data_IF_448527847891
#
_entry.id   IF_448527847891
#
_cell.length_a   1.000
_cell.length_b   1.000
_cell.length_c   1.000
_cell.angle_alpha   90.00
_cell.angle_beta   90.00
_cell.angle_gamma   90.00
#
_symmetry.space_group_name_H-M   'P 1'
#
loop_
_entity.id
_entity.type
_entity.pdbx_description
1 polymer ?
#
# COMPACT_ATOMS: atom_id res chain seq x y z
N UNK A 1 7.19 11.36 10.66
CA UNK A 1 6.22 11.17 10.88
C UNK A 1 6.00 11.51 12.27
N UNK A 2 4.47 12.31 12.43
CA UNK A 2 4.98 12.64 14.12
C UNK A 2 4.66 11.31 15.17
N UNK A 3 4.92 11.16 16.06
CA UNK A 3 5.14 10.71 17.30
C UNK A 3 3.75 10.45 17.78
N UNK A 4 2.57 11.22 17.63
CA UNK A 4 1.31 10.78 18.07
C UNK A 4 0.67 9.86 17.12
N UNK A 5 0.65 9.95 15.85
CA UNK A 5 0.29 9.31 14.56
C UNK A 5 1.05 7.80 14.78
N UNK A 6 2.29 7.72 15.30
CA UNK A 6 2.94 6.34 15.08
C UNK A 6 2.03 5.73 16.12
N UNK A 7 1.98 6.31 17.59
CA UNK A 7 1.31 6.21 18.73
C UNK A 7 -0.16 5.89 18.28
N UNK A 8 -0.87 6.36 17.19
CA UNK A 8 -2.21 6.22 16.99
C UNK A 8 -2.87 4.58 15.76
N UNK A 9 -1.21 4.31 15.52
CA UNK A 9 -1.32 3.23 14.33
C UNK A 9 -1.30 2.71 15.46
N UNK A 10 -0.37 2.14 15.94
CA UNK A 10 0.57 1.03 17.03
C UNK A 10 -0.59 0.71 18.02
N UNK A 11 -1.57 1.74 18.58
CA UNK A 11 -2.83 1.39 19.47
C UNK A 11 -3.97 0.76 18.42
N UNK A 12 -4.50 1.05 17.58
CA UNK A 12 -5.16 0.44 16.28
C UNK A 12 -5.00 -1.08 15.99
N UNK A 13 -3.67 -1.37 15.86
CA UNK A 13 -3.12 -3.11 15.99
C UNK A 13 -3.51 -3.47 17.28
N UNK A 14 -3.02 -3.21 18.15
CA UNK A 14 -3.97 -4.00 19.52
C UNK A 14 -5.56 -4.07 19.72
N UNK A 15 -6.40 -3.44 18.98
CA UNK A 15 -8.04 -3.18 18.92
C UNK A 15 -8.30 -4.41 18.99
N UNK A 16 -9.52 -4.99 19.85
CA UNK A 16 -10.18 -5.95 19.86
C UNK A 16 -11.62 -5.62 18.57
N UNK A 17 -11.76 -6.67 17.75
CA UNK A 17 -13.15 -6.05 16.54
C UNK A 17 -14.21 -4.96 17.12
N UNK A 18 -14.50 -5.03 18.16
CA UNK A 18 -15.62 -4.20 18.87
C UNK A 18 -14.80 -2.87 19.12
N UNK A 19 -13.78 -3.00 19.35
CA UNK A 19 -13.63 -1.54 19.15
C UNK A 19 -12.93 -1.10 18.28
N UNK A 20 -12.57 -1.81 17.48
CA UNK A 20 -12.18 -1.26 15.87
C UNK A 20 -13.74 -0.80 15.00
N UNK A 21 -14.86 -1.57 15.33
CA UNK A 21 -16.07 -1.26 15.14
C UNK A 21 -16.51 0.40 15.88
N UNK A 22 -16.31 0.31 17.37
CA UNK A 22 -17.03 1.37 17.78
C UNK A 22 -16.18 2.72 17.39
N UNK A 23 -14.88 2.55 17.29
CA UNK A 23 -13.74 3.64 16.80
C UNK A 23 -14.42 4.08 15.36
N UNK A 24 -14.32 3.08 14.62
CA UNK A 24 -14.82 3.57 13.07
C UNK A 24 -15.94 4.37 13.60
N UNK A 25 -17.02 3.85 14.03
CA UNK A 25 -18.64 4.85 13.71
C UNK A 25 -18.41 6.02 14.53
N UNK A 26 -17.73 6.02 15.65
CA UNK A 26 -17.26 7.66 16.28
C UNK A 26 -16.35 8.42 15.74
N UNK A 27 -15.72 7.94 14.31
CA UNK A 27 -14.45 8.59 14.27
C UNK A 27 -14.76 9.46 12.31
N UNK A 28 -15.22 8.25 11.65
CA UNK A 28 -15.62 8.41 10.52
C UNK A 28 -17.10 8.88 10.35
N UNK A 29 -17.23 10.23 9.83
CA UNK A 29 -18.74 10.94 9.19
C UNK A 29 -19.68 9.71 8.72
N UNK A 30 -20.86 9.35 9.31
CA UNK A 30 -21.78 8.57 8.30
C UNK A 30 -21.84 8.97 6.69
N UNK A 31 -21.95 9.99 6.24
CA UNK A 31 -21.53 10.33 4.83
C UNK A 31 -20.40 9.68 3.74
N UNK A 32 -19.28 9.97 4.74
CA UNK A 32 -18.04 9.08 4.05
C UNK A 32 -18.14 7.72 4.44
N UNK A 33 -18.80 7.00 5.37
CA UNK A 33 -19.03 5.69 5.88
C UNK A 33 -19.08 4.48 4.64
N UNK A 34 -18.67 3.79 4.22
CA UNK A 34 -18.94 2.55 3.69
C UNK A 34 -20.27 1.99 4.11
N UNK A 35 -20.96 1.20 2.77
CA UNK A 35 -22.15 0.65 3.00
C UNK A 35 -22.39 -0.40 3.82
N UNK A 36 -23.38 -0.82 4.98
CA UNK A 36 -23.01 -2.18 5.38
C UNK A 36 -22.91 -3.53 4.92
N UNK A 37 -23.30 -3.54 3.49
CA UNK A 37 -23.72 -4.59 2.71
C UNK A 37 -22.02 -4.93 2.46
N UNK A 38 -21.48 -4.20 1.74
CA UNK A 38 -19.82 -3.90 1.84
C UNK A 38 -19.32 -4.83 2.99
N UNK A 39 -19.73 -4.47 4.33
CA UNK A 39 -18.83 -5.58 5.27
C UNK A 39 -19.69 -6.79 5.87
N UNK A 40 -20.96 -6.86 5.59
CA UNK A 40 -21.93 -8.14 5.23
C UNK A 40 -20.65 -9.30 4.71
N UNK A 41 -19.92 -9.36 3.83
CA UNK A 41 -19.57 -9.82 2.87
C UNK A 41 -17.92 -10.50 3.84
N UNK A 42 -17.50 -9.87 4.86
CA UNK A 42 -16.46 -10.40 5.06
C UNK A 42 -16.51 -11.22 6.90
N UNK A 43 -15.91 -12.00 7.26
CA UNK A 43 -15.89 -12.53 8.40
C UNK A 43 -14.97 -11.39 8.80
N UNK A 44 -14.70 -11.77 10.63
CA UNK A 44 -14.06 -10.85 11.79
C UNK A 44 -13.04 -10.79 11.09
N UNK A 45 -12.16 -11.48 10.60
CA UNK A 45 -10.60 -11.47 10.35
C UNK A 45 -10.16 -9.86 9.41
N UNK A 46 -10.86 -10.22 8.80
CA UNK A 46 -11.25 -9.60 7.25
C UNK A 46 -11.61 -7.97 7.72
N UNK A 47 -12.76 -8.25 8.24
CA UNK A 47 -13.39 -6.64 8.93
C UNK A 47 -12.67 -6.39 9.06
N UNK A 48 -11.86 -6.80 10.22
CA UNK A 48 -10.81 -6.22 10.99
C UNK A 48 -9.55 -5.58 10.42
N UNK A 49 -9.23 -6.13 9.16
CA UNK A 49 -8.16 -5.54 8.16
C UNK A 49 -9.25 -4.19 8.18
N UNK A 50 -10.27 -4.28 7.18
CA UNK A 50 -10.44 -3.31 6.86
C UNK A 50 -10.94 -2.38 7.34
N UNK A 51 -11.58 -1.92 8.90
CA UNK A 51 -11.61 -1.27 9.76
C UNK A 51 -10.43 -0.35 10.19
N UNK A 52 -9.21 -1.34 10.42
CA UNK A 52 -8.29 -0.79 10.32
C UNK A 52 -7.34 -0.08 9.06
N UNK A 53 -8.01 -0.31 7.92
CA UNK A 53 -6.84 0.10 6.31
C UNK A 53 -8.29 1.42 6.67
N UNK A 54 -9.37 1.47 7.17
CA UNK A 54 -10.26 3.08 7.12
C UNK A 54 -9.42 4.27 8.53
N UNK A 55 -9.49 3.61 9.84
CA UNK A 55 -8.92 4.24 10.62
C UNK A 55 -7.36 5.41 10.32
N UNK A 56 -6.72 4.32 9.99
CA UNK A 56 -5.33 4.53 9.30
C UNK A 56 -5.46 5.75 8.26
N UNK A 57 -5.87 5.64 7.32
CA UNK A 57 -6.38 6.36 6.08
C UNK A 57 -6.57 7.72 6.69
N UNK A 58 -7.94 7.40 7.18
CA UNK A 58 -8.76 8.59 8.24
C UNK A 58 -7.60 9.90 8.74
N UNK A 59 -6.73 8.68 9.87
CA UNK A 59 -5.69 9.26 10.65
C UNK A 59 -4.75 10.26 9.94
N UNK A 60 -3.84 9.51 8.53
CA UNK A 60 -3.08 9.77 8.14
C UNK A 60 -3.56 10.98 6.99
N UNK A 61 -4.41 11.16 6.66
CA UNK A 61 -4.97 11.94 6.03
C UNK A 61 -5.75 13.49 6.18
N UNK A 62 -5.57 13.51 7.41
CA UNK A 62 -5.75 14.43 8.28
C UNK A 62 -6.94 14.53 8.49
N UNK A 63 -8.37 13.25 8.38
CA UNK A 63 -9.43 13.26 8.64
C UNK A 63 -10.02 13.94 7.28
N UNK A 64 -9.55 13.28 6.20
CA UNK A 64 -10.31 13.98 4.84
C UNK A 64 -10.12 12.82 4.16
N UNK A 65 -9.89 11.30 3.96
CA UNK A 65 -9.97 10.43 2.99
C UNK A 65 -9.99 9.14 4.09
N UNK A 66 -11.45 8.26 3.31
CA UNK A 66 -12.08 6.81 3.71
C UNK A 66 -11.98 6.40 2.30
N UNK A 67 -10.91 5.20 2.24
CA UNK A 67 -10.71 4.18 1.45
C UNK A 67 -11.67 3.44 0.94
N UNK A 68 -12.18 3.81 -0.32
CA UNK A 68 -13.77 3.29 -1.25
C UNK A 68 -13.30 1.74 -1.04
N UNK A 69 -14.16 1.38 -1.60
CA UNK A 69 -14.34 -0.46 -1.59
C UNK A 69 -13.30 -1.12 -2.52
N UNK A 70 -12.92 -1.03 -3.66
CA UNK A 70 -12.08 -1.52 -3.94
C UNK A 70 -10.66 -1.61 -3.25
N UNK A 71 -10.44 -0.45 -3.18
CA UNK A 71 -9.02 0.21 -2.12
C UNK A 71 -9.41 -1.12 -1.26
N UNK A 72 -10.39 -1.10 -0.48
CA UNK A 72 -10.32 -2.06 0.65
C UNK A 72 -10.62 -3.12 0.43
N UNK A 73 -10.96 -3.58 -0.77
CA UNK A 73 -11.11 -5.11 -1.13
C UNK A 73 -9.73 -5.50 -1.80
N UNK A 74 -8.89 -4.56 -2.25
CA UNK A 74 -7.21 -4.98 -2.41
C UNK A 74 -6.40 -5.48 -1.69
N UNK A 75 -6.82 -4.46 -0.51
CA UNK A 75 -6.17 -4.07 0.77
C UNK A 75 -6.25 -6.12 1.48
N UNK A 76 -7.39 -5.59 1.54
CA UNK A 76 -8.11 -7.36 2.35
C UNK A 76 -7.85 -8.41 2.03
N UNK A 77 -7.65 -8.26 0.73
CA UNK A 77 -7.15 -9.78 -0.16
C UNK A 77 -5.48 -10.09 -0.04
N UNK A 78 -5.03 -8.60 -0.24
CA UNK A 78 -3.29 -8.78 0.20
C UNK A 78 -2.76 -9.17 1.68
N UNK A 79 -3.36 -8.42 2.58
CA UNK A 79 -3.25 -8.74 4.12
C UNK A 79 -4.12 -9.45 4.29
N UNK A 80 -4.30 -10.49 3.25
CA UNK A 80 -5.01 -11.91 3.57
C UNK A 80 -4.57 -13.51 2.80
N UNK A 81 -3.18 -12.84 1.92
CA UNK A 81 -2.00 -13.59 1.89
C UNK A 81 -2.36 -13.93 0.66
N UNK A 82 -2.93 -12.77 -0.53
CA UNK A 82 -3.41 -13.15 -1.70
C UNK A 82 -2.93 -12.63 -2.82
N UNK A 83 -2.58 -12.97 -3.76
CA UNK A 83 -2.08 -12.57 -4.68
C UNK A 83 -3.37 -11.53 -5.63
N UNK A 84 -3.53 -10.03 -5.71
CA UNK A 84 -4.31 -9.01 -6.31
C UNK A 84 -4.24 -8.49 -7.58
N UNK A 85 -4.79 -8.43 -8.45
CA UNK A 85 -5.24 -7.51 -9.45
C UNK A 85 -5.65 -6.51 -9.83
N UNK A 86 -5.73 -5.06 -9.77
CA UNK A 86 -6.45 -4.01 -9.46
C UNK A 86 -6.35 -3.28 -11.00
N UNK A 87 -7.71 -3.51 -11.80
CA UNK A 87 -7.57 -2.90 -13.21
C UNK A 87 -9.23 -1.62 -13.14
N UNK A 88 -8.38 -0.82 -12.82
CA UNK A 88 -9.33 0.38 -12.63
C UNK A 88 -8.76 1.56 -12.90
N UNK A 89 -9.13 2.53 -14.09
CA UNK A 89 -8.92 3.77 -14.79
C UNK A 89 -7.95 4.58 -13.66
N UNK A 90 -7.43 5.50 -14.47
CA UNK A 90 -6.29 6.57 -13.93
C UNK A 90 -7.13 7.75 -13.42
N UNK A 91 -6.99 8.26 -12.19
CA UNK A 91 -7.32 9.41 -11.05
C UNK A 91 -8.32 8.36 -10.38
N UNK A 92 -8.15 7.14 -10.32
CA UNK A 92 -8.99 6.43 -9.14
C UNK A 92 -8.77 6.24 -7.71
N UNK A 93 -7.44 6.72 -7.75
CA UNK A 93 -6.33 6.47 -6.45
C UNK A 93 -6.26 5.04 -6.37
N UNK A 94 -5.01 4.37 -7.24
CA UNK A 94 -4.91 3.25 -7.16
C UNK A 94 -3.82 3.47 -6.14
N UNK A 95 -2.71 4.45 -6.11
CA UNK A 95 -1.59 4.29 -5.20
C UNK A 95 -2.42 3.70 -3.75
N UNK A 96 -3.11 3.85 -3.14
CA UNK A 96 -4.26 3.67 -1.74
C UNK A 96 -4.10 2.53 -1.72
N UNK A 97 -4.03 1.54 -2.66
CA UNK A 97 -3.99 -0.01 -3.00
C UNK A 97 -2.55 -0.57 -2.41
N UNK A 98 -1.54 0.45 -2.65
CA UNK A 98 0.25 0.17 -2.33
C UNK A 98 0.20 0.81 -1.12
N UNK A 99 -0.24 2.23 -0.76
CA UNK A 99 -0.30 3.26 0.70
C UNK A 99 -0.69 2.10 2.14
N UNK A 100 -1.82 1.49 1.71
CA UNK A 100 -2.76 1.07 2.78
C UNK A 100 -2.10 -0.11 3.60
N UNK A 101 -1.79 -1.28 2.58
CA UNK A 101 -1.04 -2.27 3.34
C UNK A 101 0.48 -1.94 4.09
N UNK A 102 1.15 -0.96 3.80
CA UNK A 102 2.67 -0.83 3.93
C UNK A 102 1.92 -0.29 5.62
N UNK A 103 0.47 1.13 5.73
CA UNK A 103 0.52 1.01 6.95
C UNK A 103 0.34 -0.10 7.91
N UNK A 104 0.18 -0.64 7.56
CA UNK A 104 -1.14 -1.80 8.44
C UNK A 104 0.13 -3.25 8.60
N UNK A 105 1.42 -2.83 8.01
CA UNK A 105 2.42 -4.10 8.01
C UNK A 105 2.85 -3.80 9.44
N UNK A 106 3.77 -4.52 9.89
CA UNK A 106 4.46 -4.89 11.08
C UNK A 106 5.73 -4.02 10.49
N UNK A 107 6.42 -3.04 12.09
CA UNK A 107 7.10 -2.44 11.93
C UNK A 107 8.37 -2.79 11.38
N UNK A 108 8.91 -2.28 10.96
CA UNK A 108 10.30 -2.85 9.85
C UNK A 108 10.15 -3.56 8.80
N UNK A 109 9.23 -4.15 8.45
CA UNK A 109 8.68 -4.62 7.41
C UNK A 109 8.62 -4.02 5.81
N UNK A 110 9.31 -4.10 5.32
CA UNK A 110 10.11 -3.92 3.70
C UNK A 110 8.63 -4.20 2.89
N UNK A 111 8.34 -2.77 1.79
CA UNK A 111 7.75 -3.28 0.43
C UNK A 111 8.06 -2.41 -0.26
N UNK A 112 8.15 -3.31 -1.68
CA UNK A 112 8.72 -3.22 -3.08
C UNK A 112 7.89 -2.46 -3.91
N UNK A 113 8.03 -1.93 -4.69
CA UNK A 113 7.34 -1.24 -5.71
C UNK A 113 7.96 -1.21 -6.94
N UNK A 114 7.44 -2.23 -8.11
CA UNK A 114 7.75 -2.15 -8.97
C UNK A 114 7.23 -0.65 -10.23
N UNK A 115 7.78 0.30 -10.49
CA UNK A 115 7.62 0.95 -11.73
C UNK A 115 8.04 1.31 -12.54
N UNK A 116 7.71 1.49 -14.21
CA UNK A 116 8.42 1.37 -14.90
C UNK A 116 9.14 2.60 -15.46
N UNK A 117 8.33 3.51 -14.66
CA UNK A 117 8.52 5.42 -14.95
C UNK A 117 9.14 6.15 -13.88
N UNK A 118 10.13 6.32 -14.63
CA UNK A 118 10.57 7.21 -13.36
C UNK A 118 10.32 8.43 -12.84
N UNK A 119 9.20 9.12 -13.68
CA UNK A 119 8.10 10.51 -12.91
C UNK A 119 7.70 10.00 -12.23
N UNK A 120 6.70 8.79 -12.59
CA UNK A 120 5.81 7.88 -11.69
C UNK A 120 6.83 7.44 -10.11
N UNK A 121 7.84 6.88 -10.50
CA UNK A 121 8.36 6.50 -8.84
C UNK A 121 8.64 7.98 -8.17
N UNK A 122 9.09 9.02 -8.81
CA UNK A 122 8.75 10.34 -8.06
C UNK A 122 7.49 10.92 -7.17
N UNK A 123 6.79 10.67 -8.00
CA UNK A 123 5.43 11.00 -7.46
C UNK A 123 5.10 9.90 -6.43
N UNK A 124 4.75 8.99 -6.74
CA UNK A 124 4.92 7.51 -5.97
C UNK A 124 5.65 7.78 -4.52
N UNK A 125 6.87 8.40 -4.27
CA UNK A 125 7.71 8.57 -3.49
C UNK A 125 6.99 9.85 -2.64
N UNK A 126 6.89 11.01 -3.17
CA UNK A 126 5.96 12.02 -2.67
C UNK A 126 4.43 11.57 -1.86
N UNK A 127 3.71 11.16 -2.57
CA UNK A 127 2.30 10.46 -2.11
C UNK A 127 2.74 9.60 -1.03
N UNK A 128 3.71 8.65 -1.10
CA UNK A 128 4.13 7.45 -0.02
C UNK A 128 4.30 8.28 1.64
N UNK A 129 5.52 9.71 1.23
CA UNK A 129 5.68 10.46 2.17
C UNK A 129 4.94 11.27 2.82
N UNK A 130 3.17 11.91 2.21
CA UNK A 130 2.60 12.24 2.72
C UNK A 130 1.84 11.30 3.58
N UNK A 131 1.72 10.07 3.70
CA UNK A 131 1.20 8.92 4.65
C UNK A 131 1.99 8.61 6.04
N UNK A 132 3.44 9.31 5.74
CA UNK A 132 4.56 9.10 6.86
C UNK A 132 4.94 7.83 6.22
N UNK A 133 5.19 7.31 5.09
CA UNK A 133 6.03 5.93 4.86
C UNK A 133 7.61 6.75 4.50
N UNK A 134 8.22 6.18 4.87
CA UNK A 134 9.70 6.65 4.92
C UNK A 134 10.12 5.53 3.11
N UNK A 135 10.03 6.44 2.04
CA UNK A 135 10.41 6.01 1.04
C UNK A 135 11.56 6.16 0.02
N UNK A 136 12.00 5.06 -0.86
CA UNK A 136 13.14 5.52 -1.29
C UNK A 136 13.11 5.07 -3.09
N UNK A 137 13.07 5.63 -3.83
CA UNK A 137 12.97 5.68 -5.48
C UNK A 137 14.55 5.47 -5.98
N UNK A 138 14.57 3.82 -6.73
CA UNK A 138 16.17 3.43 -6.83
C UNK A 138 15.91 3.22 -8.27
N UNK A 139 16.69 3.59 -9.14
CA UNK A 139 16.41 3.63 -10.91
C UNK A 139 18.20 4.06 -10.68
N UNK A 140 18.51 4.00 -11.89
CA UNK A 140 19.92 4.23 -12.97
C UNK A 140 20.24 5.55 -12.73
N UNK A 141 19.96 6.82 -11.73
CA UNK A 141 20.21 8.18 -11.46
C UNK A 141 19.85 7.85 -9.79
N UNK A 142 19.88 6.81 -9.35
CA UNK A 142 20.50 6.88 -7.61
C UNK A 142 22.29 6.54 -7.09
N UNK A 143 22.65 7.57 -6.85
CA UNK A 143 24.14 7.80 -6.42
C UNK A 143 24.62 6.30 -5.77
N UNK A 144 25.13 5.91 -5.83
CA UNK A 144 25.87 4.87 -5.43
C UNK A 144 26.38 4.95 -4.02
N UNK A 145 25.75 5.26 -2.81
CA UNK A 145 25.97 5.82 -1.28
C UNK A 145 25.57 4.47 -0.78
N UNK A 146 27.16 3.87 -0.36
CA UNK A 146 27.07 2.89 0.50
C UNK A 146 26.26 2.90 1.85
N UNK A 147 25.78 4.13 2.18
CA UNK A 147 25.01 3.95 3.59
C UNK A 147 23.79 3.49 2.73
N UNK A 148 23.17 4.31 1.75
CA UNK A 148 21.81 3.68 1.10
C UNK A 148 21.61 2.27 0.68
N UNK A 149 22.62 1.40 0.64
CA UNK A 149 22.87 -0.22 0.27
C UNK A 149 22.93 -0.83 1.84
N UNK A 150 23.82 -0.17 2.91
CA UNK A 150 23.64 -0.80 4.35
C UNK A 150 22.18 -0.63 4.59
N UNK A 151 21.27 -0.34 4.83
CA UNK A 151 19.80 -0.43 5.13
C UNK A 151 19.45 -1.51 4.75
N UNK A 152 19.73 -2.19 3.62
CA UNK A 152 18.88 -2.93 2.54
C UNK A 152 19.66 -4.23 2.36
N UNK A 153 20.54 -4.73 3.62
CA UNK A 153 20.86 -5.91 2.70
C UNK A 153 20.16 -7.53 2.21
N UNK A 154 18.72 -7.58 2.01
CA UNK A 154 17.81 -8.29 1.25
C UNK A 154 18.22 -8.20 0.02
N UNK A 155 18.08 -6.45 -0.58
CA UNK A 155 17.63 -5.88 -1.81
C UNK A 155 18.93 -6.41 -3.04
N UNK A 156 20.07 -6.99 -2.49
CA UNK A 156 20.94 -7.22 -3.36
C UNK A 156 20.56 -8.31 -3.83
N UNK A 157 20.23 -9.53 -3.05
CA UNK A 157 19.12 -10.42 -3.61
C UNK A 157 17.98 -10.23 -4.71
N UNK A 158 17.18 -9.33 -4.03
CA UNK A 158 15.89 -9.18 -5.32
C UNK A 158 16.57 -8.08 -6.85
N UNK A 159 17.76 -7.37 -6.72
CA UNK A 159 18.52 -6.79 -7.71
C UNK A 159 18.85 -7.20 -8.74
N UNK A 160 19.60 -8.80 -8.17
CA UNK A 160 19.84 -9.57 -9.50
C UNK A 160 18.64 -10.45 -9.66
N UNK A 161 17.30 -10.72 -8.87
CA UNK A 161 16.60 -11.06 -9.88
C UNK A 161 15.60 -10.57 -10.56
N UNK A 162 14.64 -9.20 -10.20
CA UNK A 162 14.25 -8.08 -10.84
C UNK A 162 14.80 -7.70 -12.20
N UNK A 163 15.86 -7.23 -11.83
CA UNK A 163 17.28 -7.11 -13.85
C UNK A 163 16.75 -7.87 -14.16
N UNK A 164 16.85 -9.35 -14.01
CA UNK A 164 17.14 -10.32 -14.82
C UNK A 164 15.86 -11.04 -15.26
N UNK A 165 14.62 -10.93 -14.47
CA UNK A 165 13.20 -11.86 -14.88
C UNK A 165 12.14 -10.65 -14.56
N UNK A 166 11.98 -9.76 -14.31
CA UNK A 166 11.10 -8.97 -14.28
C UNK A 166 10.79 -8.00 -15.87
N UNK A 167 12.27 -7.62 -15.88
CA UNK A 167 12.35 -6.32 -17.54
C UNK A 167 12.17 -7.61 -18.62
N UNK A 168 12.62 -8.28 -18.45
CA UNK A 168 12.74 -9.49 -19.80
C UNK A 168 11.53 -9.87 -20.29
N UNK A 169 10.20 -10.45 -19.02
CA UNK A 169 9.64 -11.24 -19.46
C UNK A 169 8.14 -10.36 -19.45
N UNK A 170 7.96 -9.48 -18.50
CA UNK A 170 7.46 -8.44 -18.97
C UNK A 170 7.46 -7.27 -20.33
N UNK A 171 8.95 -7.62 -20.70
CA UNK A 171 8.82 -6.73 -21.95
C UNK A 171 8.11 -7.71 -23.26
N UNK A 172 8.23 -9.31 -22.94
CA UNK A 172 7.93 -9.93 -23.99
C UNK A 172 6.34 -10.64 -23.84
N UNK A 173 5.62 -10.45 -22.79
CA UNK A 173 4.40 -10.98 -22.62
C UNK A 173 3.42 -9.61 -23.22
N UNK A 174 3.69 -8.21 -22.45
CA UNK A 174 3.29 -7.07 -22.74
C UNK A 174 3.63 -6.45 -24.86
N UNK A 175 4.48 -6.29 -25.11
CA UNK A 175 4.58 -6.03 -26.33
C UNK A 175 5.07 -6.95 -27.18
N UNK A 176 4.30 -8.41 -27.37
CA UNK A 176 4.74 -9.86 -28.53
C UNK A 176 5.47 -9.24 -29.26
N UNK A 177 6.36 -10.37 -29.77
CA UNK A 177 7.54 -10.53 -30.20
C UNK A 177 6.80 -10.19 -31.93
N UNK A 178 6.65 -8.90 -32.60
CA UNK A 178 6.25 -8.34 -33.54
C UNK A 178 7.44 -9.24 -34.56
N UNK A 179 6.80 -10.36 -35.56
CA UNK A 179 8.07 -11.51 -36.37
C UNK A 179 8.45 -10.73 -37.23
N UNK A 180 9.96 -10.83 -37.66
CA UNK A 180 10.42 -10.83 -38.99
C UNK A 180 10.24 -11.62 -39.69
N UNK A 181 9.13 -11.76 -40.46
CA UNK A 181 9.43 -12.48 -42.14
C UNK A 181 10.70 -12.01 -42.73
#
# INVERSE_FOLDING_TARGET
MDSELNSLLEKTRSFSLDMLKLTYQESIPSELALPTAFWESYGDEKLAIGLRACLAIWATSGKKIVPNEFQLTATISLMSGQDTLVDVGTGYGKTLCMIIPCLLDSPGSISIVISPLKRLQAVQVLEFERYGITTVAINEDTPNDPELWKVWPLVDFFWQLSTLFCLENMYREVFGTSGST
#
